data_IF_620241544235
#
_entry.id   IF_620241544235
#
_cell.length_a   1.000
_cell.length_b   1.000
_cell.length_c   1.000
_cell.angle_alpha   90.00
_cell.angle_beta   90.00
_cell.angle_gamma   90.00
#
_symmetry.space_group_name_H-M   'P 1'
#
loop_
_entity.id
_entity.type
_entity.pdbx_description
1 polymer ?
#
# COMPACT_ATOMS: atom_id res chain seq x y z
N UNK A 1 -6.90 -17.27 20.14
CA UNK A 1 -6.46 -15.80 20.40
C UNK A 1 -5.33 -15.42 19.01
N UNK A 2 -5.55 -14.49 17.76
CA UNK A 2 -4.91 -13.95 16.95
C UNK A 2 -3.42 -13.82 16.85
N UNK A 3 -2.47 -14.27 16.34
CA UNK A 3 -0.94 -14.49 16.01
C UNK A 3 -0.41 -12.50 16.03
N UNK A 4 -0.18 -12.45 17.51
CA UNK A 4 0.27 -11.08 17.67
C UNK A 4 1.65 -10.42 17.08
N UNK A 5 2.30 -11.13 16.49
CA UNK A 5 3.53 -11.11 15.82
C UNK A 5 3.52 -11.97 14.25
N UNK A 6 4.23 -10.99 13.49
CA UNK A 6 4.17 -11.95 11.65
C UNK A 6 5.92 -11.84 11.49
N UNK A 7 6.59 -12.61 11.49
CA UNK A 7 8.29 -12.79 11.40
C UNK A 7 8.83 -12.97 10.04
N UNK A 8 8.88 -11.49 9.15
CA UNK A 8 10.16 -12.18 7.83
C UNK A 8 11.10 -12.18 8.03
N UNK A 9 12.08 -12.60 6.61
CA UNK A 9 13.56 -13.03 6.85
C UNK A 9 14.23 -12.03 7.87
N UNK A 10 14.35 -10.47 7.54
CA UNK A 10 15.09 -9.54 7.55
C UNK A 10 14.14 -8.33 8.92
N UNK A 11 13.37 -8.53 9.19
CA UNK A 11 12.17 -7.90 10.06
C UNK A 11 11.02 -8.90 10.79
N UNK A 12 10.57 -8.12 11.95
CA UNK A 12 9.65 -8.69 12.85
C UNK A 12 8.35 -7.54 13.07
N UNK A 13 7.50 -7.77 12.50
CA UNK A 13 6.08 -7.18 12.73
C UNK A 13 5.45 -7.57 13.82
N UNK A 14 4.80 -6.52 14.88
CA UNK A 14 4.26 -6.59 15.73
C UNK A 14 2.79 -6.30 15.35
N UNK A 15 1.54 -6.97 15.61
CA UNK A 15 0.68 -6.41 15.22
C UNK A 15 -0.50 -6.65 16.17
N UNK A 16 -0.38 -6.05 17.72
CA UNK A 16 -1.52 -6.73 18.78
C UNK A 16 -2.18 -5.40 18.78
N UNK A 17 -1.71 -3.97 18.39
CA UNK A 17 -2.27 -2.88 18.44
C UNK A 17 -2.70 -2.00 17.40
N UNK A 18 -3.03 -3.17 16.09
CA UNK A 18 -3.40 -2.58 15.24
C UNK A 18 -4.82 -3.37 14.19
N UNK A 19 -5.41 -2.27 13.95
CA UNK A 19 -6.87 -3.23 13.70
C UNK A 19 -6.61 -3.66 12.28
N UNK A 20 -5.68 -3.84 11.32
CA UNK A 20 -5.46 -4.36 10.29
C UNK A 20 -4.06 -5.37 10.83
N UNK A 21 -4.18 -6.90 10.50
CA UNK A 21 -3.14 -7.51 10.82
C UNK A 21 -2.35 -7.47 9.24
N UNK A 22 -1.61 -7.89 9.46
CA UNK A 22 -0.69 -8.41 8.12
C UNK A 22 -0.90 -9.70 7.29
N UNK A 23 -1.51 -9.32 6.31
CA UNK A 23 -2.54 -10.26 5.04
C UNK A 23 -1.82 -10.55 3.93
N UNK A 24 -1.90 -11.84 3.30
CA UNK A 24 -1.32 -11.96 2.10
C UNK A 24 -1.23 -11.10 1.31
N UNK A 25 -2.41 -10.17 0.82
CA UNK A 25 -2.66 -9.08 0.14
C UNK A 25 -1.83 -8.22 0.24
N UNK A 26 -1.75 -7.83 1.09
CA UNK A 26 -0.77 -6.50 1.87
C UNK A 26 0.58 -6.91 1.39
N UNK A 27 1.03 -7.97 1.42
CA UNK A 27 2.72 -8.73 1.27
C UNK A 27 2.68 -8.87 0.10
N UNK A 28 1.63 -9.39 -1.21
CA UNK A 28 1.89 -9.58 -2.20
C UNK A 28 1.99 -7.61 -3.01
N UNK A 29 1.08 -6.89 -2.16
CA UNK A 29 0.76 -5.55 -3.05
C UNK A 29 2.61 -4.63 -2.75
N UNK A 30 3.02 -5.07 -1.52
CA UNK A 30 4.03 -4.66 -0.94
C UNK A 30 5.25 -4.63 -1.78
N UNK A 31 5.42 -5.96 -2.28
CA UNK A 31 6.56 -6.97 -3.01
C UNK A 31 6.32 -6.08 -4.38
N UNK A 32 5.08 -5.86 -5.15
CA UNK A 32 4.49 -5.96 -6.51
C UNK A 32 5.17 -3.99 -6.24
N UNK A 33 4.66 -3.81 -5.74
CA UNK A 33 5.29 -2.04 -5.86
C UNK A 33 6.68 -2.25 -5.64
N UNK A 34 7.64 -2.59 -4.72
CA UNK A 34 8.54 -2.32 -4.75
C UNK A 34 9.34 -3.10 -5.79
N UNK A 35 8.85 -4.14 -6.54
CA UNK A 35 9.38 -4.53 -7.55
C UNK A 35 9.27 -3.45 -8.91
N UNK A 36 8.08 -2.60 -9.04
CA UNK A 36 7.83 -2.18 -10.42
C UNK A 36 8.77 -0.75 -9.62
N UNK A 37 9.23 -0.56 -8.37
CA UNK A 37 10.54 0.80 -7.84
C UNK A 37 11.80 0.41 -9.07
N UNK A 38 11.77 -0.61 -8.41
CA UNK A 38 13.40 -1.19 -8.70
C UNK A 38 13.28 -1.12 -10.76
N UNK A 39 11.98 -1.75 -11.00
CA UNK A 39 11.84 -1.51 -12.82
C UNK A 39 12.18 -0.20 -13.31
N UNK A 40 11.59 0.64 -12.18
CA UNK A 40 11.55 2.18 -12.91
C UNK A 40 12.96 2.73 -12.46
N UNK A 41 14.12 1.88 -11.86
CA UNK A 41 15.31 2.19 -11.16
C UNK A 41 15.00 3.28 -10.05
N UNK A 42 13.98 3.32 -9.20
CA UNK A 42 13.80 3.96 -8.05
C UNK A 42 15.46 3.85 -7.13
N UNK A 43 15.60 5.20 -6.51
CA UNK A 43 17.34 4.35 -5.57
C UNK A 43 17.30 5.80 -4.90
N UNK A 44 17.24 6.87 -5.09
CA UNK A 44 17.48 7.80 -3.97
C UNK A 44 15.98 8.55 -3.87
N UNK A 45 15.49 8.24 -3.18
CA UNK A 45 13.62 8.63 -3.31
C UNK A 45 13.55 8.98 -1.76
N UNK A 46 12.61 9.94 -1.95
CA UNK A 46 11.82 10.59 -0.76
C UNK A 46 10.63 9.68 -0.66
N UNK A 47 10.20 8.47 0.37
CA UNK A 47 8.57 7.90 0.23
C UNK A 47 7.70 8.35 0.89
N UNK A 48 6.26 8.43 0.81
CA UNK A 48 5.83 8.76 1.66
C UNK A 48 4.50 7.50 1.78
N UNK A 49 4.43 6.94 2.85
CA UNK A 49 3.49 5.48 3.57
C UNK A 49 2.32 6.25 3.74
N UNK A 50 0.76 6.27 3.26
CA UNK A 50 -0.43 6.75 3.62
C UNK A 50 -1.56 5.68 4.41
N UNK A 51 -1.58 6.09 5.53
CA UNK A 51 -1.94 5.02 6.62
C UNK A 51 -0.94 3.73 6.76
N UNK A 52 0.02 3.73 7.27
CA UNK A 52 0.76 2.75 7.39
C UNK A 52 0.94 1.83 8.42
N UNK A 53 -0.26 1.73 8.93
CA UNK A 53 -0.56 0.52 10.42
C UNK A 53 0.47 0.02 11.01
N UNK A 54 0.43 -1.21 10.62
CA UNK A 54 1.58 -1.62 11.66
C UNK A 54 3.10 -1.31 10.80
N UNK A 55 3.38 -0.67 10.04
CA UNK A 55 4.28 -0.23 9.16
C UNK A 55 5.16 -1.30 8.36
N UNK A 56 4.06 -1.92 8.02
CA UNK A 56 4.51 -3.80 6.69
C UNK A 56 5.03 -2.87 5.53
N UNK A 57 4.50 -1.68 4.79
CA UNK A 57 4.91 -1.63 3.42
C UNK A 57 6.55 -0.61 3.62
N UNK A 58 6.41 0.07 4.78
CA UNK A 58 7.36 1.07 5.09
C UNK A 58 9.06 0.08 5.43
N UNK A 59 8.98 -1.23 5.94
CA UNK A 59 9.43 -2.36 5.89
C UNK A 59 9.95 -2.74 4.80
N UNK A 60 8.58 -3.34 4.15
CA UNK A 60 8.93 -3.89 2.72
C UNK A 60 9.78 -3.41 1.86
N UNK A 61 9.45 -1.71 1.75
CA UNK A 61 10.15 -0.92 0.85
C UNK A 61 11.60 -0.51 0.95
N UNK A 62 12.29 -0.15 2.75
CA UNK A 62 13.06 -0.35 2.99
C UNK A 62 14.63 -1.07 2.96
N UNK A 63 14.30 -2.51 3.09
CA UNK A 63 14.77 -3.77 2.63
C UNK A 63 15.38 -3.61 1.70
N UNK A 64 14.79 -3.71 0.43
CA UNK A 64 15.07 -3.59 -1.10
C UNK A 64 15.56 -2.55 -1.38
N UNK A 65 15.26 -1.28 -1.16
CA UNK A 65 15.50 0.22 -1.21
C UNK A 65 16.92 0.98 -0.59
N UNK A 66 18.10 0.54 -0.73
CA UNK A 66 18.55 1.22 0.36
C UNK A 66 19.09 2.56 0.36
N UNK A 67 18.78 3.39 -0.29
CA UNK A 67 18.71 4.66 -0.41
C UNK A 67 17.91 5.56 0.03
N UNK A 68 16.11 4.92 0.09
CA UNK A 68 15.58 6.15 0.24
C UNK A 68 15.16 6.51 1.30
N UNK A 69 14.76 7.72 1.65
CA UNK A 69 14.10 8.25 2.78
C UNK A 69 12.64 8.26 2.93
N UNK A 70 11.29 7.74 4.20
CA UNK A 70 10.65 7.11 4.21
C UNK A 70 9.88 7.79 5.46
N UNK A 71 8.88 8.75 4.83
CA UNK A 71 7.82 9.36 6.07
C UNK A 71 6.49 8.45 5.59
N UNK A 72 6.41 7.47 7.43
CA UNK A 72 5.06 7.11 7.28
C UNK A 72 3.95 8.23 7.78
N UNK A 73 3.08 7.77 7.65
CA UNK A 73 2.05 8.66 8.53
C UNK A 73 0.66 7.81 9.08
N UNK A 74 0.22 7.76 10.16
CA UNK A 74 -0.71 6.94 10.93
C UNK A 74 -1.64 8.23 11.51
N UNK A 75 -3.03 7.92 11.08
CA UNK A 75 -4.15 8.45 11.54
C UNK A 75 -4.27 7.98 13.49
N UNK A 76 -4.69 6.83 13.79
CA UNK A 76 -4.52 5.97 14.74
C UNK A 76 -3.68 5.93 15.82
N UNK A 77 -3.48 6.64 17.12
CA UNK A 77 -2.76 6.42 18.00
C UNK A 77 -1.93 5.39 18.36
N UNK A 78 -2.53 4.47 18.54
CA UNK A 78 -2.08 2.57 18.84
C UNK A 78 -1.49 2.04 17.70
N UNK A 79 -1.89 2.35 16.38
CA UNK A 79 -1.14 2.08 15.34
C UNK A 79 0.10 2.69 14.86
N UNK A 80 0.29 3.97 15.37
CA UNK A 80 1.47 4.42 15.00
C UNK A 80 2.55 4.89 16.00
N UNK A 81 2.12 4.16 17.45
CA UNK A 81 2.97 3.52 18.28
C UNK A 81 3.68 2.00 18.28
N UNK A 82 2.78 1.33 17.69
CA UNK A 82 3.36 0.02 16.95
C UNK A 82 3.92 0.07 15.80
N UNK A 83 3.58 0.97 14.88
CA UNK A 83 4.44 0.90 13.92
C UNK A 83 5.97 1.70 14.09
N UNK A 84 5.99 2.48 15.00
CA UNK A 84 7.13 3.47 15.55
C UNK A 84 8.11 2.32 15.96
N UNK A 85 7.09 1.35 17.07
CA UNK A 85 8.20 0.20 18.06
C UNK A 85 7.99 -0.50 16.25
N UNK A 86 7.57 -1.23 15.26
CA UNK A 86 8.31 -2.18 14.44
C UNK A 86 8.98 -1.45 13.73
N UNK A 87 9.52 -0.03 13.52
CA UNK A 87 10.72 0.76 12.82
C UNK A 87 11.65 0.55 13.58
N UNK A 88 12.01 0.95 14.88
CA UNK A 88 12.95 0.83 15.58
C UNK A 88 13.57 -0.02 15.83
N UNK A 89 12.98 -1.37 15.67
CA UNK A 89 13.05 -2.81 15.89
C UNK A 89 14.00 -3.00 14.73
N UNK A 90 13.46 -2.42 13.38
CA UNK A 90 13.88 -3.14 12.34
C UNK A 90 15.29 -2.45 11.75
N UNK A 91 16.36 -3.00 10.99
CA UNK A 91 17.56 -2.64 10.71
C UNK A 91 17.73 -1.25 9.83
N UNK A 92 15.83 -0.52 9.49
CA UNK A 92 16.39 0.48 8.85
C UNK A 92 15.62 1.51 9.74
N UNK A 93 15.03 1.73 10.90
CA UNK A 93 14.34 2.61 11.55
C UNK A 93 14.94 3.95 11.01
N UNK A 94 16.30 3.92 11.24
CA UNK A 94 16.79 5.56 10.98
C UNK A 94 16.33 6.26 10.02
N UNK A 95 15.87 5.44 8.61
CA UNK A 95 15.51 5.82 7.48
C UNK A 95 13.79 5.84 7.14
N UNK A 96 13.43 5.66 8.33
CA UNK A 96 12.15 5.84 8.31
C UNK A 96 11.90 6.71 9.37
N UNK A 97 10.69 7.80 9.04
CA UNK A 97 10.29 9.11 10.10
C UNK A 97 8.75 8.02 10.24
N UNK A 98 7.84 8.93 11.35
CA UNK A 98 6.82 8.73 11.52
C UNK A 98 6.21 10.07 12.08
N UNK A 99 5.12 10.09 11.33
CA UNK A 99 3.96 11.19 11.64
C UNK A 99 2.83 10.60 12.08
N UNK A 100 2.19 10.78 13.38
CA UNK A 100 1.19 10.54 13.67
C UNK A 100 0.18 11.99 13.40
N UNK A 101 -0.83 11.77 12.74
CA UNK A 101 -1.98 12.51 12.48
C UNK A 101 -2.77 12.18 10.95
N UNK A 102 -3.42 12.96 10.62
CA UNK A 102 -4.04 12.85 9.37
C UNK A 102 -3.57 13.68 8.06
N UNK A 103 -3.34 12.92 7.32
CA UNK A 103 -2.88 13.16 5.77
C UNK A 103 -3.63 14.89 5.28
N UNK A 104 -4.37 14.41 5.29
CA UNK A 104 -5.52 15.91 5.45
C UNK A 104 -5.41 16.88 5.70
N UNK A 105 -4.18 17.08 6.68
CA UNK A 105 -3.95 18.38 7.59
C UNK A 105 -2.86 18.54 7.12
N UNK A 106 -1.91 17.50 6.59
CA UNK A 106 -0.74 17.92 6.57
C UNK A 106 0.08 19.39 5.35
N UNK A 107 0.87 19.84 5.47
CA UNK A 107 1.31 20.95 4.90
C UNK A 107 0.96 19.96 3.15
N UNK A 108 0.21 21.04 1.94
CA UNK A 108 0.58 20.60 0.83
C UNK A 108 1.49 21.14 0.01
N UNK A 109 2.76 20.09 -0.07
CA UNK A 109 3.63 20.62 -0.93
C UNK A 109 4.63 19.42 -1.77
N UNK A 110 4.79 19.17 -2.86
CA UNK A 110 5.11 18.67 -3.47
C UNK A 110 6.76 17.85 -3.19
N UNK A 111 6.73 16.72 -2.65
CA UNK A 111 8.23 16.42 -1.93
C UNK A 111 8.17 15.08 -1.94
N UNK A 112 7.53 14.29 -2.31
CA UNK A 112 7.55 12.79 -2.85
C UNK A 112 7.81 12.48 -4.06
N UNK A 113 8.49 11.84 -4.43
CA UNK A 113 8.97 10.47 -5.57
C UNK A 113 7.91 9.55 -5.92
N UNK A 114 7.75 8.72 -4.58
CA UNK A 114 6.79 7.78 -4.48
C UNK A 114 5.69 7.98 -3.17
N UNK A 115 4.73 7.72 -3.61
CA UNK A 115 3.51 7.51 -2.48
C UNK A 115 3.11 5.94 -2.74
N UNK A 116 2.97 5.30 -1.40
CA UNK A 116 2.41 4.01 -1.52
C UNK A 116 1.28 3.90 -0.02
N UNK A 117 0.02 3.06 -0.23
CA UNK A 117 -1.19 3.18 0.55
C UNK A 117 -1.68 1.76 0.58
N UNK A 118 -2.12 1.24 1.52
CA UNK A 118 -3.03 0.09 1.73
C UNK A 118 -3.99 0.67 2.57
N UNK A 119 -4.90 1.84 1.94
CA UNK A 119 -6.12 1.91 3.07
C UNK A 119 -6.66 0.81 3.44
N UNK A 120 -7.95 1.38 4.38
CA UNK A 120 -9.34 0.47 4.43
C UNK A 120 -10.24 1.11 3.60
N UNK A 121 -10.40 0.71 2.57
CA UNK A 121 -11.73 0.82 1.88
C UNK A 121 -12.97 0.51 2.09
N UNK A 122 -13.87 1.02 3.09
CA UNK A 122 -15.05 0.70 3.55
C UNK A 122 -16.05 1.28 3.16
N UNK A 123 -16.08 2.33 1.90
CA UNK A 123 -16.67 3.01 1.01
C UNK A 123 -17.99 1.71 0.05
N UNK A 124 -19.23 1.72 0.88
CA UNK A 124 -20.37 0.56 0.03
C UNK A 124 -19.88 -0.58 0.58
N UNK A 125 -19.39 -1.04 1.48
CA UNK A 125 -18.88 -2.91 2.21
C UNK A 125 -19.71 -2.78 3.57
N UNK A 126 -20.45 -1.96 3.91
CA UNK A 126 -21.28 -1.77 5.47
C UNK A 126 -22.74 -2.84 5.30
N UNK A 127 -22.35 -3.89 6.18
CA UNK A 127 -24.11 -4.65 6.75
C UNK A 127 -25.11 -3.45 6.87
N UNK A 128 -25.67 -3.76 6.46
CA UNK A 128 -26.68 -2.85 7.40
C UNK A 128 -27.28 -2.49 8.63
N UNK A 129 -26.12 -3.13 9.75
CA UNK A 129 -26.25 -3.22 10.83
C UNK A 129 -25.00 -2.84 11.88
N UNK A 130 -24.20 -1.64 11.31
CA UNK A 130 -23.25 -1.22 12.05
C UNK A 130 -23.56 -0.32 13.11
N UNK A 131 -22.59 -1.01 14.14
CA UNK A 131 -22.66 -0.47 15.32
C UNK A 131 -22.27 1.18 15.15
N UNK A 132 -22.58 1.81 16.75
CA UNK A 132 -21.72 3.15 16.41
C UNK A 132 -20.50 3.02 16.75
N UNK A 133 -19.22 1.74 16.71
CA UNK A 133 -17.78 2.06 16.70
C UNK A 133 -17.62 1.78 15.00
N UNK A 134 -18.44 1.21 14.34
CA UNK A 134 -17.92 1.00 12.77
C UNK A 134 -17.99 2.14 12.03
N UNK A 135 -19.35 3.15 12.68
CA UNK A 135 -19.43 4.47 12.45
C UNK A 135 -17.98 5.01 12.71
N UNK A 136 -17.46 5.73 13.79
CA UNK A 136 -16.65 5.98 14.26
C UNK A 136 -15.14 5.57 13.46
N UNK A 137 -15.24 4.38 13.12
CA UNK A 137 -14.09 4.07 12.27
C UNK A 137 -14.31 4.41 10.86
N UNK A 138 -15.70 4.83 9.93
CA UNK A 138 -15.93 5.25 9.19
C UNK A 138 -15.69 6.78 9.20
N UNK A 139 -15.92 7.45 9.49
CA UNK A 139 -15.72 9.03 9.73
C UNK A 139 -13.70 9.32 9.67
N UNK A 140 -13.26 8.46 9.96
CA UNK A 140 -11.91 8.62 10.00
C UNK A 140 -11.10 7.73 9.01
N UNK A 141 -12.29 6.89 8.20
CA UNK A 141 -11.46 6.17 7.14
C UNK A 141 -11.05 7.08 5.97
N UNK A 142 -10.43 7.00 5.02
CA UNK A 142 -9.57 7.52 3.86
C UNK A 142 -10.23 7.23 2.85
N UNK A 143 -11.21 8.33 2.35
CA UNK A 143 -11.55 7.78 1.00
C UNK A 143 -10.80 7.76 -0.41
N UNK A 144 -11.50 6.86 -1.46
CA UNK A 144 -10.31 7.00 -2.78
C UNK A 144 -10.26 8.52 -2.69
N UNK A 145 -11.17 9.31 -3.07
CA UNK A 145 -10.79 10.76 -3.83
C UNK A 145 -10.11 11.48 -2.86
N UNK A 146 -10.33 11.20 -1.57
CA UNK A 146 -9.51 11.54 -0.70
C UNK A 146 -7.72 11.66 -0.64
N UNK A 147 -8.13 10.36 -1.01
CA UNK A 147 -6.28 9.61 -0.98
C UNK A 147 -5.64 9.94 -2.41
N UNK A 148 -6.29 9.68 -3.35
CA UNK A 148 -6.07 10.54 -4.34
C UNK A 148 -5.88 12.23 -4.43
N UNK A 149 -6.72 12.84 -4.00
CA UNK A 149 -6.08 14.40 -3.84
C UNK A 149 -4.97 14.76 -3.20
N UNK A 150 -4.86 13.88 -1.83
CA UNK A 150 -3.84 14.26 -1.11
C UNK A 150 -2.37 13.98 -1.23
N UNK A 151 -2.82 12.77 -2.04
CA UNK A 151 -1.08 12.34 -2.57
C UNK A 151 -1.11 12.84 -4.04
N UNK A 152 -1.89 13.67 -4.72
CA UNK A 152 -1.87 14.78 -5.67
C UNK A 152 -1.01 15.77 -5.75
N UNK A 153 -1.36 16.11 -4.76
CA UNK A 153 -0.89 17.34 -3.60
C UNK A 153 0.80 17.54 -3.21
N UNK A 154 1.00 16.23 -2.36
CA UNK A 154 2.05 15.78 -2.27
C UNK A 154 3.06 14.92 -3.53
N UNK A 155 2.42 14.35 -4.23
CA UNK A 155 3.57 13.50 -5.24
C UNK A 155 4.09 14.68 -6.08
N UNK A 156 5.62 15.06 -6.53
CA UNK A 156 6.57 15.39 -7.42
C UNK A 156 5.41 15.11 -8.82
N UNK A 157 5.85 16.28 -9.36
CA UNK A 157 5.48 16.21 -11.13
C UNK A 157 5.75 14.74 -12.19
N UNK A 158 6.69 14.10 -11.75
CA UNK A 158 7.70 12.24 -12.16
C UNK A 158 7.47 11.14 -10.97
N UNK A 159 6.82 11.56 -9.96
CA UNK A 159 6.40 10.80 -9.04
C UNK A 159 5.48 9.74 -9.67
N UNK A 160 5.34 8.46 -8.47
CA UNK A 160 4.28 7.74 -8.95
C UNK A 160 3.30 7.39 -7.64
N UNK A 161 2.33 6.73 -7.90
CA UNK A 161 1.55 6.54 -6.44
C UNK A 161 1.17 5.43 -6.76
N UNK A 162 1.15 4.21 -5.73
CA UNK A 162 1.17 3.07 -5.39
C UNK A 162 0.13 2.68 -4.46
N UNK A 163 -1.11 2.21 -4.77
CA UNK A 163 -1.94 1.43 -3.95
C UNK A 163 -2.63 0.52 -4.28
N UNK A 164 -3.81 -0.28 -3.23
CA UNK A 164 -3.96 -1.54 -3.66
C UNK A 164 -5.84 -1.24 -3.22
N UNK A 165 -6.45 -1.60 -4.25
CA UNK A 165 -7.95 -1.35 -4.44
C UNK A 165 -8.66 -2.89 -4.37
N UNK A 166 -9.79 -3.12 -3.34
CA UNK A 166 -10.57 -4.11 -3.71
C UNK A 166 -11.25 -3.88 -5.56
N UNK A 167 -11.38 -5.53 -6.08
CA UNK A 167 -11.44 -5.22 -7.75
C UNK A 167 -12.82 -4.60 -8.53
N UNK A 168 -14.25 -4.70 -7.08
CA UNK A 168 -15.03 -4.14 -7.64
C UNK A 168 -15.34 -2.04 -7.97
N UNK A 169 -14.38 -1.98 -7.45
CA UNK A 169 -13.96 -0.69 -7.18
C UNK A 169 -13.25 0.51 -8.18
N UNK A 170 -12.77 -0.67 -9.67
CA UNK A 170 -12.23 -0.30 -10.62
C UNK A 170 -12.77 0.72 -11.33
N UNK A 171 -14.10 0.77 -11.27
CA UNK A 171 -14.76 1.80 -12.51
C UNK A 171 -15.01 3.29 -11.71
N UNK A 172 -14.92 2.86 -10.38
CA UNK A 172 -14.58 4.60 -9.40
C UNK A 172 -13.51 5.22 -9.41
N UNK A 173 -12.30 3.95 -9.41
CA UNK A 173 -10.85 4.68 -9.34
C UNK A 173 -10.55 5.13 -11.02
N UNK A 174 -11.33 4.50 -12.38
CA UNK A 174 -10.92 5.35 -13.68
C UNK A 174 -11.41 6.67 -13.53
N UNK A 175 -13.10 6.88 -13.18
CA UNK A 175 -13.21 8.27 -13.45
C UNK A 175 -12.22 9.00 -12.39
N UNK A 176 -12.09 8.38 -10.81
CA UNK A 176 -11.42 9.77 -10.07
C UNK A 176 -10.27 9.95 -10.84
N UNK A 177 -9.27 8.87 -10.92
CA UNK A 177 -8.17 9.44 -11.55
C UNK A 177 -8.04 10.26 -12.35
N UNK A 178 -8.92 10.05 -13.59
CA UNK A 178 -9.46 11.03 -14.61
C UNK A 178 -9.85 12.04 -14.25
N UNK A 179 -10.52 12.59 -13.09
CA UNK A 179 -11.55 13.91 -12.61
C UNK A 179 -10.06 14.63 -11.28
N UNK A 180 -9.04 14.45 -11.08
CA UNK A 180 -7.95 14.67 -10.18
C UNK A 180 -6.85 14.87 -10.76
N UNK A 181 -6.82 14.24 -12.53
CA UNK A 181 -5.15 14.37 -12.78
C UNK A 181 -4.07 13.23 -13.24
N UNK A 182 -4.80 12.27 -12.86
CA UNK A 182 -3.98 11.57 -12.51
C UNK A 182 -4.25 10.14 -14.14
N UNK A 183 -2.63 9.64 -14.52
CA UNK A 183 -2.98 8.39 -15.62
C UNK A 183 -2.59 7.44 -14.92
N UNK A 184 -3.44 6.36 -14.92
CA UNK A 184 -2.79 4.68 -14.34
C UNK A 184 -2.00 4.25 -15.57
N UNK A 185 -0.43 3.85 -15.11
CA UNK A 185 0.77 3.44 -15.80
C UNK A 185 0.43 1.89 -15.74
N UNK A 186 0.06 1.43 -14.92
CA UNK A 186 0.10 0.02 -14.52
C UNK A 186 -0.88 -0.63 -13.61
N UNK A 187 -1.63 -1.72 -13.93
CA UNK A 187 -2.64 -2.20 -13.09
C UNK A 187 -2.33 -4.29 -13.03
N UNK A 188 -2.18 -4.70 -11.95
CA UNK A 188 -2.10 -5.91 -11.45
C UNK A 188 -3.55 -6.52 -10.88
N UNK A 189 -4.30 -7.40 -11.83
CA UNK A 189 -5.34 -8.32 -11.49
C UNK A 189 -4.79 -9.14 -10.22
N UNK A 190 -5.06 -9.37 -8.89
CA UNK A 190 -4.95 -10.31 -8.07
C UNK A 190 -6.60 -11.36 -7.71
N UNK A 191 -5.80 -12.54 -8.23
CA UNK A 191 -7.05 -13.63 -7.73
C UNK A 191 -6.66 -14.70 -6.89
N UNK A 192 -7.39 -14.90 -5.32
CA UNK A 192 -7.24 -15.77 -4.58
C UNK A 192 -7.18 -17.24 -5.07
N UNK A 193 -7.11 -17.82 -5.73
CA UNK A 193 -6.91 -19.44 -6.54
C UNK A 193 -7.41 -19.10 -8.23
N UNK A 194 -6.89 -20.12 -8.88
CA UNK A 194 -7.32 -19.92 -10.50
C UNK A 194 -8.76 -19.95 -10.88
N UNK A 195 -9.84 -20.40 -9.76
CA UNK A 195 -10.92 -20.59 -10.05
C UNK A 195 -11.81 -19.58 -9.20
N UNK A 196 -11.48 -18.58 -8.68
CA UNK A 196 -11.93 -17.23 -8.03
C UNK A 196 -11.88 -16.37 -8.99
N UNK A 197 -12.89 -15.40 -8.49
CA UNK A 197 -12.90 -14.03 -9.35
C UNK A 197 -11.74 -12.87 -8.90
N UNK A 198 -11.18 -12.07 -9.61
CA UNK A 198 -10.23 -10.92 -9.17
C UNK A 198 -10.68 -10.33 -8.02
N UNK A 199 -9.99 -10.33 -6.21
CA UNK A 199 -10.63 -9.75 -5.35
C UNK A 199 -9.90 -8.73 -4.87
N UNK A 200 -8.48 -8.19 -5.51
CA UNK A 200 -7.73 -7.02 -5.31
C UNK A 200 -6.95 -7.02 -7.13
N UNK A 201 -7.42 -5.76 -7.28
CA UNK A 201 -6.18 -4.49 -8.07
C UNK A 201 -5.23 -4.13 -7.56
N UNK A 202 -3.65 -3.92 -7.88
CA UNK A 202 -2.55 -3.11 -7.60
C UNK A 202 -2.27 -2.12 -8.79
N UNK A 203 -2.49 -1.09 -8.26
CA UNK A 203 -2.53 0.42 -9.23
C UNK A 203 -1.20 0.88 -9.01
N UNK A 204 -0.45 1.32 -10.24
CA UNK A 204 0.37 2.39 -10.32
C UNK A 204 -0.05 3.54 -10.71
N UNK A 205 0.20 4.51 -10.72
CA UNK A 205 -0.73 6.17 -11.13
C UNK A 205 0.65 6.99 -11.44
N UNK A 206 0.44 8.09 -12.33
CA UNK A 206 1.19 9.33 -12.58
C UNK A 206 0.37 10.46 -12.34
N UNK A 207 1.07 11.59 -12.00
CA UNK A 207 0.52 12.48 -12.59
C UNK A 207 0.18 13.07 -14.55
N UNK A 208 -1.06 13.17 -14.92
CA UNK A 208 -0.91 13.19 -16.37
C UNK A 208 -0.10 14.37 -17.11
N UNK A 209 1.03 14.16 -17.96
CA UNK A 209 1.57 14.86 -18.80
C UNK A 209 1.11 15.19 -19.97
N UNK A 210 1.13 15.81 -20.74
CA UNK A 210 0.80 16.35 -21.86
C UNK A 210 1.86 15.79 -22.60
N UNK A 211 2.24 14.90 -24.15
CA UNK A 211 0.61 14.17 -25.08
C UNK A 211 0.84 12.48 -24.03
N UNK A 212 -0.69 12.61 -23.66
CA UNK A 212 -1.31 11.32 -22.77
C UNK A 212 -1.05 9.86 -24.11
N UNK A 213 0.56 9.31 -24.06
CA UNK A 213 0.17 8.52 -24.90
C UNK A 213 0.98 7.13 -23.92
N UNK A 214 0.35 7.07 -22.61
CA UNK A 214 1.05 6.16 -21.82
C UNK A 214 0.25 4.53 -22.38
N UNK A 215 1.24 3.53 -21.91
CA UNK A 215 0.45 2.31 -22.42
C UNK A 215 0.58 1.62 -20.82
N UNK A 216 -1.05 1.12 -21.04
CA UNK A 216 -1.00 0.73 -19.56
C UNK A 216 -0.14 -0.96 -19.33
N UNK A 217 0.21 -0.67 -18.28
CA UNK A 217 0.75 -2.32 -18.34
C UNK A 217 0.09 -3.26 -17.63
N UNK A 218 -0.29 -4.03 -18.21
CA UNK A 218 -2.09 -4.75 -17.57
C UNK A 218 -1.23 -6.21 -17.74
N UNK A 219 -1.40 -6.77 -16.20
CA UNK A 219 -0.78 -7.77 -15.52
C UNK A 219 -1.77 -8.90 -14.39
N UNK A 220 -1.60 -9.88 -14.22
CA UNK A 220 -2.34 -10.78 -13.23
C UNK A 220 -0.81 -11.81 -12.42
N UNK A 221 -1.84 -11.75 -11.13
CA UNK A 221 -1.34 -12.59 -10.23
C UNK A 221 -2.39 -13.71 -9.98
N UNK A 222 -2.31 -14.92 -9.64
CA UNK A 222 -2.54 -15.87 -9.24
C UNK A 222 -2.33 -16.45 -7.62
N UNK A 223 -2.80 -16.13 -6.25
CA UNK A 223 -2.16 -16.24 -5.24
C UNK A 223 -1.75 -18.02 -5.04
N UNK A 224 -2.71 -18.10 -4.50
CA UNK A 224 -2.57 -19.76 -4.70
C UNK A 224 -2.32 -20.83 -5.87
N UNK A 225 -1.78 -21.64 -5.15
CA UNK A 225 -1.21 -22.13 -7.03
C UNK A 225 -1.79 -23.59 -6.77
N UNK A 226 -1.78 -24.27 -8.23
CA UNK A 226 -2.69 -25.86 -8.34
C UNK A 226 -2.43 -26.82 -7.04
N UNK A 227 -1.18 -27.04 -6.74
CA UNK A 227 -0.87 -27.53 -5.00
C UNK A 227 -1.17 -26.67 -3.74
N UNK A 228 -0.95 -27.56 -3.04
CA UNK A 228 -1.30 -26.61 -1.84
C UNK A 228 -0.05 -25.87 -1.27
N UNK A 229 0.10 -24.55 -1.34
CA UNK A 229 0.59 -23.66 -1.70
C UNK A 229 0.80 -22.18 -2.50
N UNK A 230 1.35 -20.98 -2.43
CA UNK A 230 1.46 -19.94 -3.44
C UNK A 230 2.08 -20.28 -4.69
N UNK A 231 1.57 -19.64 -5.47
CA UNK A 231 1.66 -19.84 -7.16
C UNK A 231 3.29 -19.62 -6.96
N UNK A 232 3.87 -20.00 -8.20
CA UNK A 232 5.38 -19.68 -8.66
C UNK A 232 5.46 -18.09 -8.99
N UNK A 233 4.64 -17.59 -9.79
CA UNK A 233 5.01 -16.31 -9.70
C UNK A 233 4.86 -15.28 -7.79
N UNK A 234 3.98 -15.66 -7.40
CA UNK A 234 3.99 -15.21 -5.32
C UNK A 234 4.80 -15.95 -5.16
N UNK A 235 5.60 -16.92 -5.18
CA UNK A 235 6.81 -17.59 -4.24
C UNK A 235 7.91 -16.61 -5.10
N UNK A 236 7.73 -16.22 -6.29
CA UNK A 236 9.02 -15.47 -6.67
C UNK A 236 9.24 -13.84 -6.18
N UNK A 237 7.88 -13.56 -5.82
CA UNK A 237 7.85 -11.67 -5.71
C UNK A 237 8.20 -11.96 -3.87
N UNK A 238 7.59 -13.27 -3.20
CA UNK A 238 8.05 -12.98 -2.08
C UNK A 238 9.20 -13.96 -1.20
N UNK A 239 9.67 -14.18 -2.16
CA UNK A 239 11.07 -15.20 -1.80
C UNK A 239 12.17 -13.98 -0.58
N UNK A 240 11.99 -13.10 -1.04
CA UNK A 240 13.19 -12.28 -0.07
C UNK A 240 12.50 -11.25 1.27
N UNK A 241 11.32 -11.86 1.04
CA UNK A 241 10.17 -11.49 2.55
C UNK A 241 10.00 -12.36 3.34
N UNK A 242 9.33 -13.25 2.68
CA UNK A 242 9.22 -14.88 3.67
C UNK A 242 10.04 -15.47 4.36
N UNK A 243 9.95 -15.98 5.58
CA UNK A 243 10.81 -16.92 5.94
C UNK A 243 10.79 -18.42 5.20
N UNK A 244 8.99 -18.85 5.08
CA UNK A 244 8.93 -20.23 4.46
C UNK A 244 7.88 -19.92 3.57
N UNK A 245 7.92 -19.88 2.28
CA UNK A 245 7.39 -20.04 1.05
C UNK A 245 7.11 -21.43 0.47
#
# INVERSE_FOLDING_TARGET
>A
MGNTTFTFKQFTIKQDRCAMKVSTDACVFGAWAVQRMLEQNVSSARILDIGTGTGLLSLMVAQQLKSVLITAIEIEEAAAKQARENFNNSPWGERISLIQGDIKQQEDKESFDVIISNPPFFEGDLPANSTAKNQAFHDKSLTLAELLNASFKKLKATGCLYFILPAHRKNDLEFSCDLIGYTITACCSVKPSQNKSISRILIECKKKNEPNTTIIKNTSLVIQGESMGYSTDVHLLLKDYYLYL
#
